data_IF_338778709183
#
_entry.id   IF_338778709183
#
_cell.length_a   1.000
_cell.length_b   1.000
_cell.length_c   1.000
_cell.angle_alpha   90.00
_cell.angle_beta   90.00
_cell.angle_gamma   90.00
#
_symmetry.space_group_name_H-M   'P 1'
#
loop_
_entity.id
_entity.type
_entity.pdbx_description
1 polymer ?
#
# COMPACT_ATOMS: atom_id res chain seq x y z
N UNK A 1 5.43 -19.69 5.00
CA UNK A 1 6.03 -19.10 5.74
C UNK A 1 4.72 -18.71 7.05
N UNK A 2 4.81 -18.95 8.14
CA UNK A 2 3.48 -19.23 9.03
C UNK A 2 3.47 -18.11 9.86
N UNK A 3 2.17 -17.14 9.69
CA UNK A 3 2.56 -16.03 10.88
C UNK A 3 2.42 -16.45 12.52
N UNK A 4 3.45 -16.64 13.38
CA UNK A 4 2.67 -17.07 14.52
C UNK A 4 1.64 -16.64 15.29
N UNK A 5 0.64 -17.06 16.00
CA UNK A 5 -0.50 -16.64 16.65
C UNK A 5 0.04 -15.73 17.86
N UNK A 6 -1.23 -14.39 18.10
CA UNK A 6 -0.32 -13.07 18.91
C UNK A 6 1.00 -12.36 18.70
N UNK A 7 1.61 -12.95 17.34
CA UNK A 7 2.81 -12.09 17.08
C UNK A 7 2.91 -11.05 16.16
N UNK A 8 1.85 -9.86 16.67
CA UNK A 8 1.78 -8.47 16.16
C UNK A 8 3.12 -8.28 15.70
N UNK A 9 3.98 -7.98 16.14
CA UNK A 9 5.34 -7.54 16.02
C UNK A 9 5.78 -8.22 14.34
N UNK A 10 5.45 -9.38 13.78
CA UNK A 10 5.39 -9.91 12.61
C UNK A 10 4.59 -8.96 11.62
N UNK A 11 3.44 -8.49 11.73
CA UNK A 11 2.63 -7.90 10.93
C UNK A 11 3.37 -6.13 10.37
N UNK A 12 4.08 -5.59 11.50
CA UNK A 12 4.22 -4.49 11.65
C UNK A 12 4.52 -3.97 9.95
N UNK A 13 4.55 -4.52 9.21
CA UNK A 13 4.70 -3.72 7.37
C UNK A 13 3.03 -4.04 6.45
N UNK A 14 2.13 -5.22 6.99
CA UNK A 14 0.77 -5.10 7.06
C UNK A 14 0.23 -3.72 7.48
N UNK A 15 0.59 -4.06 8.90
CA UNK A 15 -0.21 -2.90 9.64
C UNK A 15 -0.14 -1.09 9.50
N UNK A 16 1.02 -0.69 8.66
CA UNK A 16 1.67 0.16 8.38
C UNK A 16 1.02 0.49 6.80
N UNK A 17 1.09 -0.50 6.03
CA UNK A 17 0.37 -0.04 4.58
C UNK A 17 -1.22 0.04 4.61
N UNK A 18 -1.91 -0.77 5.64
CA UNK A 18 -3.09 -0.32 6.01
C UNK A 18 -3.77 0.97 6.71
N UNK A 19 -2.56 0.98 7.46
CA UNK A 19 -2.93 2.61 8.10
C UNK A 19 -2.59 3.61 7.18
N UNK A 20 -1.74 4.04 5.92
CA UNK A 20 -1.62 4.87 4.95
C UNK A 20 -2.31 4.54 4.07
N UNK A 21 -2.91 3.02 3.64
CA UNK A 21 -4.64 3.16 2.81
C UNK A 21 -5.31 3.88 3.63
N UNK A 22 -5.38 3.79 4.71
CA UNK A 22 -6.28 4.54 5.91
C UNK A 22 -6.66 6.11 5.71
N UNK A 23 -5.29 6.68 5.90
CA UNK A 23 -5.43 7.96 6.02
C UNK A 23 -5.34 8.60 4.63
N UNK A 24 -4.63 7.96 3.38
CA UNK A 24 -4.44 8.51 2.72
C UNK A 24 -5.46 8.64 1.32
N UNK A 25 -6.17 6.75 1.69
CA UNK A 25 -7.34 6.58 0.77
C UNK A 25 -9.02 7.03 1.23
N UNK A 26 -9.04 5.88 1.92
CA UNK A 26 -10.49 5.85 2.49
C UNK A 26 -10.60 7.08 3.31
N UNK A 27 -10.02 7.85 3.92
CA UNK A 27 -10.26 9.16 4.82
C UNK A 27 -10.58 9.96 3.39
N UNK A 28 -10.51 10.08 2.20
CA UNK A 28 -10.53 11.25 1.43
C UNK A 28 -11.43 10.36 0.09
N UNK A 29 -11.87 9.13 0.24
CA UNK A 29 -12.85 8.47 -0.71
C UNK A 29 -13.97 9.07 -0.69
N UNK A 30 -14.60 9.35 -1.32
CA UNK A 30 -16.56 9.67 -1.54
C UNK A 30 -16.41 8.55 -3.23
N UNK A 31 -17.18 7.29 -3.03
CA UNK A 31 -17.92 6.74 -4.04
C UNK A 31 -19.27 6.50 -3.88
N UNK A 32 -19.50 5.91 -5.46
CA UNK A 32 -20.98 5.88 -5.57
C UNK A 32 -21.57 4.48 -5.12
N UNK A 33 -20.89 2.93 -5.68
CA UNK A 33 -21.25 1.93 -5.75
C UNK A 33 -19.63 1.07 -5.90
N UNK A 34 -19.79 0.14 -5.84
CA UNK A 34 -18.80 -1.39 -5.79
C UNK A 34 -18.04 -1.58 -6.89
N UNK A 35 -18.88 -0.66 -8.21
CA UNK A 35 -17.98 -0.74 -9.55
C UNK A 35 -16.90 0.43 -9.59
N UNK A 36 -17.20 1.57 -9.05
CA UNK A 36 -16.92 2.97 -8.86
C UNK A 36 -15.32 2.81 -7.75
N UNK A 37 -16.24 1.89 -6.57
CA UNK A 37 -15.06 1.66 -5.45
C UNK A 37 -13.30 0.95 -6.35
N UNK A 38 -14.24 -0.23 -7.12
CA UNK A 38 -13.11 -1.11 -7.48
C UNK A 38 -12.28 0.02 -8.99
N UNK A 39 -12.60 0.70 -9.39
CA UNK A 39 -12.01 1.51 -10.33
C UNK A 39 -10.98 2.61 -9.52
N UNK A 40 -11.76 3.06 -8.68
CA UNK A 40 -10.80 3.54 -7.69
C UNK A 40 -9.31 3.16 -6.50
N UNK A 41 -9.71 1.46 -6.45
CA UNK A 41 -9.09 1.00 -6.05
C UNK A 41 -7.75 0.84 -6.87
N UNK A 42 -7.82 -0.07 -8.21
CA UNK A 42 -7.55 0.02 -9.14
C UNK A 42 -6.06 1.43 -9.42
N UNK A 43 -6.95 2.71 -9.67
CA UNK A 43 -5.90 3.87 -9.26
C UNK A 43 -5.08 3.91 -7.97
N UNK A 44 -5.74 3.81 -7.31
CA UNK A 44 -4.90 4.12 -5.54
C UNK A 44 -3.73 3.07 -5.78
N UNK A 45 -4.01 1.78 -6.31
CA UNK A 45 -3.05 0.88 -6.52
C UNK A 45 -1.71 0.98 -7.23
N UNK A 46 -2.29 1.51 -8.78
CA UNK A 46 -1.06 2.00 -9.22
C UNK A 46 -0.03 3.70 -8.32
N UNK A 47 -1.07 4.23 -7.93
CA UNK A 47 -0.35 5.06 -7.61
C UNK A 47 0.74 4.71 -6.47
N UNK A 48 -0.08 4.20 -5.73
CA UNK A 48 0.89 3.67 -4.24
C UNK A 48 2.12 3.09 -4.93
N UNK A 49 1.54 1.86 -5.91
CA UNK A 49 2.86 1.03 -6.09
C UNK A 49 4.13 1.85 -7.35
N UNK A 50 3.59 2.88 -8.02
CA UNK A 50 4.22 3.51 -9.22
C UNK A 50 4.42 4.66 -9.14
N UNK A 51 4.18 5.47 -8.73
CA UNK A 51 4.21 6.88 -8.32
C UNK A 51 4.40 7.77 -6.65
N UNK A 52 3.91 7.07 -5.97
CA UNK A 52 3.75 7.33 -4.52
C UNK A 52 5.45 7.34 -4.21
N UNK A 53 6.39 8.32 -3.62
CA UNK A 53 7.59 8.43 -3.17
C UNK A 53 7.43 8.24 -1.75
N UNK A 54 8.50 7.09 -1.33
CA UNK A 54 8.27 6.02 -0.01
C UNK A 54 9.42 7.05 0.93
N UNK A 55 9.55 7.64 1.66
CA UNK A 55 10.80 8.18 2.56
C UNK A 55 11.11 6.61 3.26
N UNK A 56 11.33 5.61 3.49
CA UNK A 56 11.57 3.85 4.01
C UNK A 56 12.75 3.68 2.77
N UNK A 57 12.25 4.07 1.23
CA UNK A 57 12.81 3.56 0.15
C UNK A 57 13.68 4.64 -0.25
N UNK A 58 14.33 5.64 0.27
CA UNK A 58 14.83 6.98 0.45
C UNK A 58 14.12 7.88 -1.28
N UNK A 59 12.96 7.74 -0.90
CA UNK A 59 12.25 8.60 -2.26
C UNK A 59 11.15 7.71 -3.48
N UNK A 60 11.99 6.56 -3.52
CA UNK A 60 12.10 5.30 -4.31
C UNK A 60 10.62 4.77 -4.43
N UNK A 61 9.89 4.41 -5.60
CA UNK A 61 8.50 4.06 -5.24
C UNK A 61 8.82 2.41 -5.19
N UNK A 62 7.83 1.87 -4.42
CA UNK A 62 7.89 0.25 -3.71
C UNK A 62 8.46 -0.44 -5.25
N UNK A 63 7.68 -0.70 -6.82
CA UNK A 63 8.25 -0.88 -7.96
C UNK A 63 9.76 -0.77 -8.28
N UNK A 64 9.96 0.52 -7.98
CA UNK A 64 11.74 0.87 -8.19
C UNK A 64 12.69 0.24 -7.17
N UNK A 65 12.42 0.01 -6.11
CA UNK A 65 12.63 -1.09 -5.20
C UNK A 65 13.07 -2.68 -5.38
N UNK A 66 11.84 -2.71 -5.74
CA UNK A 66 11.31 -4.03 -6.40
C UNK A 66 12.45 -4.60 -7.50
N UNK A 67 12.30 -3.38 -9.03
CA UNK A 67 12.85 -3.81 -9.82
C UNK A 67 14.81 -3.68 -9.27
N UNK A 68 15.18 -2.80 -8.12
CA UNK A 68 16.82 -3.14 -7.88
C UNK A 68 17.32 -3.92 -7.10
N UNK A 69 15.98 -5.15 -6.27
CA UNK A 69 16.25 -5.68 -6.07
C UNK A 69 16.21 -7.39 -6.85
N UNK A 70 15.93 -7.42 -8.20
CA UNK A 70 15.45 -8.30 -8.84
C UNK A 70 17.32 -8.37 -9.68
N UNK A 71 17.68 -7.63 -10.28
CA UNK A 71 18.61 -7.37 -10.69
C UNK A 71 20.08 -7.40 -10.11
#
# INVERSE_FOLDING_TARGET
MYIKPRSSQLNGKIERSHRSDQEEFYQLLTYKDDVDLEEKLAEWERFYNFSRPHVAHRGKTPYEVLKDKLL
#
